data_IF_760864298580
#
_entry.id   IF_760864298580
#
_cell.length_a   1.000
_cell.length_b   1.000
_cell.length_c   1.000
_cell.angle_alpha   90.00
_cell.angle_beta   90.00
_cell.angle_gamma   90.00
#
_symmetry.space_group_name_H-M   'P 1'
#
loop_
_entity.id
_entity.type
_entity.pdbx_description
1 polymer ?
#
# COMPACT_ATOMS: atom_id res chain seq x y z
N UNK A 1 -13.21 -8.26 -11.09
CA UNK A 1 -13.61 -8.25 -9.41
C UNK A 1 -13.31 -6.72 -9.05
N UNK A 2 -14.43 -6.24 -8.91
CA UNK A 2 -14.93 -4.71 -7.70
C UNK A 2 -15.49 -4.68 -6.31
N UNK A 3 -15.74 -6.21 -5.56
CA UNK A 3 -16.32 -5.97 -4.82
C UNK A 3 -15.21 -5.85 -3.23
N UNK A 4 -15.52 -5.00 -2.82
CA UNK A 4 -14.97 -4.63 -1.51
C UNK A 4 -15.30 -5.66 -0.99
N UNK A 5 -14.54 -6.30 -0.20
CA UNK A 5 -13.97 -7.29 0.91
C UNK A 5 -13.94 -7.06 2.58
N UNK A 6 -13.21 -5.97 2.59
CA UNK A 6 -12.48 -5.63 3.51
C UNK A 6 -12.47 -3.86 3.68
N UNK A 7 -12.51 -3.58 4.90
CA UNK A 7 -11.94 -2.16 4.95
C UNK A 7 -11.37 -1.99 6.33
N UNK A 8 -10.46 -0.79 6.57
CA UNK A 8 -9.95 0.19 7.69
C UNK A 8 -9.78 1.47 7.69
N UNK A 9 -10.34 2.02 8.88
CA UNK A 9 -10.81 3.63 9.05
C UNK A 9 -10.07 3.92 10.51
N UNK A 10 -8.62 4.72 10.63
CA UNK A 10 -8.12 5.03 11.30
C UNK A 10 -8.88 6.57 12.23
N UNK A 11 -9.62 7.01 11.55
CA UNK A 11 -10.57 7.96 12.20
C UNK A 11 -11.26 7.84 13.39
N UNK A 12 -12.00 6.16 12.81
CA UNK A 12 -13.29 5.48 14.11
C UNK A 12 -12.54 5.71 15.43
N UNK A 13 -13.61 6.19 16.33
CA UNK A 13 -13.29 5.68 17.47
C UNK A 13 -12.16 4.73 18.24
N UNK A 14 -12.92 3.22 17.64
CA UNK A 14 -12.27 2.00 17.52
C UNK A 14 -11.41 1.63 16.57
N UNK A 15 -10.55 1.93 15.75
CA UNK A 15 -9.92 1.90 14.85
C UNK A 15 -9.95 -0.13 14.59
N UNK A 16 -10.90 -0.54 13.39
CA UNK A 16 -10.47 -2.19 13.22
C UNK A 16 -10.42 -2.62 12.00
N UNK A 17 -10.30 -3.40 11.45
CA UNK A 17 -10.24 -3.98 10.37
C UNK A 17 -11.72 -4.78 10.55
N UNK A 18 -12.07 -4.31 9.36
CA UNK A 18 -13.70 -4.90 9.03
C UNK A 18 -14.75 -5.27 8.19
N UNK A 19 -15.47 -6.77 8.22
CA UNK A 19 -15.53 -7.60 6.66
C UNK A 19 -16.65 -6.53 5.83
N UNK A 20 -16.32 -6.89 4.74
CA UNK A 20 -17.48 -5.90 3.63
C UNK A 20 -18.64 -6.69 2.70
N UNK A 21 -17.84 -7.72 2.92
CA UNK A 21 -18.74 -9.21 2.22
C UNK A 21 -18.80 -10.28 3.16
N UNK A 22 -19.96 -11.02 3.14
CA UNK A 22 -20.66 -12.40 3.98
C UNK A 22 -19.63 -13.20 4.12
N UNK A 23 -18.91 -13.20 3.09
CA UNK A 23 -18.18 -14.45 2.86
C UNK A 23 -16.55 -14.19 4.09
N UNK A 24 -16.25 -13.10 3.89
CA UNK A 24 -15.26 -12.81 4.55
C UNK A 24 -15.56 -12.74 5.98
N UNK A 25 -16.99 -12.54 6.59
CA UNK A 25 -17.08 -12.90 8.20
C UNK A 25 -16.73 -14.55 8.79
N UNK A 26 -16.71 -15.25 7.75
CA UNK A 26 -16.41 -16.91 8.24
C UNK A 26 -14.99 -16.87 8.24
N UNK A 27 -13.36 -15.67 8.16
CA UNK A 27 -12.71 -15.64 8.11
C UNK A 27 -11.88 -16.26 9.35
N UNK A 28 -13.00 -15.89 10.50
CA UNK A 28 -12.27 -15.95 11.88
C UNK A 28 -11.94 -17.28 12.31
N UNK A 29 -13.08 -18.37 11.94
CA UNK A 29 -13.11 -19.62 12.35
C UNK A 29 -12.39 -20.38 11.32
N UNK A 30 -11.67 -19.77 9.94
CA UNK A 30 -10.90 -20.57 10.05
C UNK A 30 -9.40 -20.44 9.81
N UNK A 31 -9.04 -19.10 10.21
CA UNK A 31 -7.68 -18.06 10.53
C UNK A 31 -8.15 -17.46 11.85
N UNK A 32 -8.43 -18.35 13.21
CA UNK A 32 -8.19 -17.38 14.62
C UNK A 32 -7.60 -16.27 14.54
N UNK A 33 -8.16 -15.01 14.87
CA UNK A 33 -7.02 -13.90 15.07
C UNK A 33 -6.61 -13.39 13.59
N UNK A 34 -6.67 -13.79 12.44
CA UNK A 34 -7.26 -12.52 11.38
C UNK A 34 -7.14 -11.07 11.19
N UNK A 35 -8.37 -10.83 11.97
CA UNK A 35 -8.63 -9.52 11.89
C UNK A 35 -8.15 -8.88 13.36
N UNK A 36 -7.48 -9.50 13.99
CA UNK A 36 -6.75 -8.69 15.02
C UNK A 36 -4.83 -8.65 14.38
N UNK A 37 -4.63 -9.14 13.53
CA UNK A 37 -3.45 -9.26 13.15
C UNK A 37 -3.58 -8.11 11.90
N UNK A 38 -4.27 -8.39 11.21
CA UNK A 38 -4.88 -6.76 10.13
C UNK A 38 -5.37 -5.79 10.57
N UNK A 39 -5.74 -5.89 12.14
CA UNK A 39 -6.11 -4.61 12.64
C UNK A 39 -4.73 -3.83 13.18
N UNK A 40 -3.74 -4.75 13.48
CA UNK A 40 -2.40 -4.10 13.73
C UNK A 40 -1.93 -3.82 12.66
N UNK A 41 -1.76 -4.19 11.59
CA UNK A 41 -0.69 -4.25 10.28
C UNK A 41 -1.49 -2.94 9.94
N UNK A 42 -2.80 -2.57 9.78
CA UNK A 42 -3.59 -1.06 9.38
C UNK A 42 -3.17 0.09 9.87
N UNK A 43 -3.06 -0.31 11.52
CA UNK A 43 -2.39 0.71 12.84
C UNK A 43 -1.27 1.37 12.49
N UNK A 44 -0.42 0.66 12.31
CA UNK A 44 0.75 0.81 11.62
C UNK A 44 1.25 1.48 10.46
N UNK A 45 0.58 0.96 9.19
CA UNK A 45 0.54 1.54 8.39
C UNK A 45 -0.06 2.85 7.82
N UNK A 46 -1.32 3.18 8.86
CA UNK A 46 -1.64 4.61 9.43
C UNK A 46 -0.37 5.50 9.89
N UNK A 47 0.39 5.07 10.50
CA UNK A 47 1.35 6.11 11.47
C UNK A 47 2.37 6.05 10.03
N UNK A 48 2.79 4.88 9.81
CA UNK A 48 3.87 5.50 8.60
C UNK A 48 3.28 6.30 7.47
N UNK A 49 2.05 6.22 7.23
CA UNK A 49 1.10 7.27 6.09
C UNK A 49 1.61 8.54 6.46
N UNK A 50 1.24 9.02 8.10
CA UNK A 50 1.44 10.23 8.41
C UNK A 50 2.94 10.57 8.44
N UNK A 51 3.76 9.87 8.95
CA UNK A 51 5.01 10.79 8.24
C UNK A 51 5.85 10.48 6.88
N UNK A 52 4.94 9.80 5.89
CA UNK A 52 4.89 9.81 4.82
C UNK A 52 4.60 11.02 4.31
N UNK A 53 3.37 11.71 4.43
CA UNK A 53 2.45 13.11 4.24
C UNK A 53 3.83 14.12 4.70
N UNK A 54 4.35 14.35 6.06
CA UNK A 54 5.13 15.15 6.29
C UNK A 54 6.28 15.12 5.53
N UNK A 55 6.79 13.67 5.18
CA UNK A 55 8.32 14.13 4.11
C UNK A 55 8.09 14.33 3.28
N UNK A 56 6.74 14.11 2.49
CA UNK A 56 6.62 14.62 0.86
C UNK A 56 6.38 16.33 0.92
N UNK A 57 5.85 16.80 2.38
CA UNK A 57 5.44 18.30 2.06
C UNK A 57 7.16 18.77 2.13
N UNK A 58 7.52 17.93 3.00
CA UNK A 58 9.54 18.49 2.20
C UNK A 58 9.76 18.49 0.92
N UNK A 59 9.77 17.07 0.36
CA UNK A 59 10.03 17.10 -0.97
C UNK A 59 9.48 18.30 -1.97
N UNK A 60 8.29 18.51 -1.79
CA UNK A 60 7.28 19.49 -2.51
C UNK A 60 7.84 20.74 -2.21
N UNK A 61 8.21 21.37 -1.07
CA UNK A 61 8.59 22.57 -1.03
C UNK A 61 7.07 23.06 -0.14
N UNK A 62 6.19 22.32 0.43
CA UNK A 62 4.91 22.52 0.63
C UNK A 62 5.15 22.97 2.23
N UNK A 63 3.50 23.62 2.65
CA UNK A 63 3.92 24.27 4.35
C UNK A 63 3.04 23.29 4.52
N UNK A 64 3.22 23.24 6.28
CA UNK A 64 2.39 22.71 6.97
C UNK A 64 0.88 22.93 6.93
N UNK A 65 -0.17 23.83 6.46
CA UNK A 65 -0.96 24.49 6.68
C UNK A 65 -1.92 23.68 5.62
N UNK A 66 -1.68 23.16 4.53
CA UNK A 66 -2.04 23.03 3.55
C UNK A 66 -3.01 21.26 3.96
N UNK A 67 -4.28 21.16 2.99
CA UNK A 67 -4.59 19.76 2.97
C UNK A 67 -3.96 18.45 1.82
N UNK A 68 -3.37 18.06 2.25
CA UNK A 68 -2.72 16.99 1.31
C UNK A 68 -2.73 15.72 1.40
N UNK A 69 -2.84 14.73 0.08
CA UNK A 69 -2.89 13.46 -0.07
C UNK A 69 -1.94 12.11 -0.41
N UNK A 70 -1.95 11.37 0.62
CA UNK A 70 -0.81 10.03 -0.18
C UNK A 70 -2.18 9.04 -0.18
N UNK A 71 -1.62 8.23 -1.44
CA UNK A 71 -2.66 6.92 -2.12
C UNK A 71 -1.44 6.06 -2.23
N UNK A 72 -1.97 4.92 -1.56
CA UNK A 72 -1.04 3.50 -2.30
C UNK A 72 -2.32 2.47 -3.20
N UNK A 73 -1.52 1.90 -3.74
CA UNK A 73 -2.90 1.40 -4.59
C UNK A 73 -1.55 -0.11 -4.60
N UNK A 74 -1.95 -1.54 -4.63
CA UNK A 74 -0.84 -2.32 -4.54
C UNK A 74 -2.27 -3.94 -4.70
N UNK A 75 -1.52 -4.61 -5.68
CA UNK A 75 -2.42 -5.68 -5.61
C UNK A 75 -1.76 -6.49 -7.19
N UNK A 76 -2.31 -7.71 -7.05
CA UNK A 76 -2.09 -8.66 -8.60
C UNK A 76 -3.00 -9.22 -9.35
N UNK A 77 -3.26 -9.87 -10.41
CA UNK A 77 -4.30 -10.16 -11.00
C UNK A 77 -3.90 -11.50 -11.45
N UNK A 78 -4.71 -12.42 -11.42
CA UNK A 78 -4.59 -13.89 -11.73
C UNK A 78 -5.41 -14.68 -12.74
N UNK A 79 -5.22 -15.16 -13.46
CA UNK A 79 -5.92 -16.26 -14.36
C UNK A 79 -6.94 -16.72 -13.96
N UNK A 80 -8.22 -17.54 -14.72
CA UNK A 80 -8.86 -18.66 -14.45
C UNK A 80 -8.20 -19.76 -13.78
N UNK A 81 -7.08 -19.87 -14.23
CA UNK A 81 -6.24 -20.90 -14.28
C UNK A 81 -5.52 -20.81 -12.75
N UNK A 82 -5.78 -19.76 -12.05
CA UNK A 82 -4.60 -19.23 -10.88
C UNK A 82 -2.93 -19.24 -10.82
N UNK A 83 -3.17 -18.48 -12.62
CA UNK A 83 -1.66 -18.51 -12.81
C UNK A 83 -1.47 -16.87 -12.62
N UNK A 84 -0.43 -16.66 -11.96
CA UNK A 84 0.17 -14.58 -11.55
C UNK A 84 0.37 -14.27 -13.17
N UNK A 85 -0.93 -13.07 -13.20
CA UNK A 85 -0.78 -12.28 -14.71
C UNK A 85 0.30 -11.21 -14.72
N UNK A 86 0.47 -10.11 -13.50
CA UNK A 86 0.54 -9.25 -13.47
C UNK A 86 0.64 -8.51 -11.91
N UNK A 87 1.51 -7.60 -11.32
CA UNK A 87 1.64 -7.45 -10.07
C UNK A 87 2.20 -5.45 -10.33
N UNK A 88 1.38 -4.47 -9.20
CA UNK A 88 1.01 -3.74 -9.30
C UNK A 88 1.14 -3.10 -7.98
N UNK A 89 2.78 -1.85 -7.89
CA UNK A 89 2.84 -1.06 -6.56
C UNK A 89 2.67 0.24 -6.68
N UNK A 90 1.95 0.75 -6.57
CA UNK A 90 1.79 2.32 -6.93
C UNK A 90 1.29 3.04 -5.59
N UNK A 91 2.15 4.53 -5.57
CA UNK A 91 1.91 5.28 -4.67
C UNK A 91 1.77 6.45 -5.40
N UNK A 92 0.97 7.54 -5.17
CA UNK A 92 0.00 8.88 -5.04
C UNK A 92 0.71 10.08 -4.41
N UNK A 93 0.95 11.24 -4.84
CA UNK A 93 0.56 12.29 -3.90
C UNK A 93 -0.24 13.74 -4.57
N UNK A 94 -1.49 13.98 -4.52
CA UNK A 94 -2.39 14.92 -4.21
C UNK A 94 -2.85 14.73 -5.28
N UNK A 95 -2.88 13.06 -5.87
CA UNK A 95 -3.77 12.43 -7.17
C UNK A 95 -3.17 12.51 -7.96
N UNK A 96 -1.81 12.97 -8.04
CA UNK A 96 -1.11 12.62 -9.19
C UNK A 96 0.11 11.32 -8.96
N UNK A 97 0.03 10.90 -9.95
CA UNK A 97 1.53 9.63 -9.96
C UNK A 97 2.64 10.42 -9.09
N UNK A 98 3.12 9.40 -8.39
CA UNK A 98 4.23 10.21 -7.61
C UNK A 98 5.76 8.97 -7.52
N UNK A 99 5.06 7.83 -7.59
CA UNK A 99 6.45 6.29 -7.85
C UNK A 99 5.49 4.91 -8.02
N UNK A 100 5.99 4.42 -8.65
CA UNK A 100 5.54 2.67 -8.49
C UNK A 100 6.27 1.63 -8.94
N UNK A 101 6.56 0.75 -8.79
CA UNK A 101 7.52 -0.26 -8.70
C UNK A 101 7.31 -0.99 -10.25
N UNK A 102 8.65 -0.86 -10.80
CA UNK A 102 9.10 -1.70 -11.84
C UNK A 102 8.89 -3.64 -11.47
N UNK A 103 8.19 -4.48 -12.08
CA UNK A 103 8.36 -5.57 -11.46
C UNK A 103 9.08 -6.06 -12.35
N UNK A 104 9.21 -6.00 -13.75
CA UNK A 104 10.41 -6.40 -14.70
C UNK A 104 11.89 -6.15 -14.16
N UNK A 105 12.21 -5.05 -14.02
CA UNK A 105 13.41 -4.78 -13.20
C UNK A 105 13.76 -5.00 -11.66
N UNK A 106 12.88 -4.71 -11.17
CA UNK A 106 12.62 -5.12 -9.10
C UNK A 106 13.22 -3.48 -8.97
N UNK A 107 12.62 -2.45 -9.88
CA UNK A 107 13.39 -1.05 -9.47
C UNK A 107 11.95 -0.21 -9.64
N UNK A 108 12.49 1.11 -9.11
CA UNK A 108 11.20 1.98 -9.13
C UNK A 108 11.37 3.80 -10.30
N UNK A 109 9.98 3.35 -10.67
CA UNK A 109 10.12 4.24 -11.64
C UNK A 109 9.25 5.52 -10.98
N UNK A 110 9.94 6.63 -10.74
CA UNK A 110 9.03 8.19 -10.79
C UNK A 110 8.43 8.54 -11.57
N UNK A 111 7.50 9.33 -11.35
CA UNK A 111 6.66 9.55 -12.29
C UNK A 111 6.91 11.60 -11.95
N UNK A 112 7.38 12.05 -11.12
CA UNK A 112 7.71 13.18 -10.33
C UNK A 112 9.18 13.44 -10.29
N UNK A 113 9.69 15.06 -10.38
CA UNK A 113 11.23 14.70 -9.65
C UNK A 113 11.17 14.48 -8.31
N UNK A 114 10.36 14.98 -7.36
CA UNK A 114 10.37 15.14 -6.33
C UNK A 114 10.41 13.57 -5.43
N UNK A 115 9.94 12.29 -5.99
CA UNK A 115 10.07 11.34 -5.72
C UNK A 115 11.44 10.58 -5.82
N UNK A 116 12.59 11.58 -6.40
CA UNK A 116 13.98 10.89 -6.19
C UNK A 116 14.82 10.60 -4.58
N UNK A 117 14.26 11.37 -3.83
CA UNK A 117 14.41 10.73 -2.54
C UNK A 117 13.89 9.39 -2.19
N UNK A 118 12.63 9.22 -2.63
CA UNK A 118 11.87 7.93 -2.13
C UNK A 118 12.53 6.97 -2.93
N UNK A 119 12.92 6.94 -4.25
CA UNK A 119 13.62 6.16 -4.79
C UNK A 119 14.83 5.48 -4.14
N UNK A 120 15.73 6.88 -4.23
CA UNK A 120 17.28 6.60 -3.82
C UNK A 120 17.19 5.79 -2.28
N UNK A 121 16.01 5.63 -1.21
CA UNK A 121 15.54 5.22 -0.19
C UNK A 121 15.46 3.36 -0.30
N UNK A 122 14.71 3.84 -1.15
CA UNK A 122 13.83 2.03 -1.83
C UNK A 122 15.14 1.21 -2.22
N UNK A 123 15.86 2.09 -2.95
CA UNK A 123 16.86 1.60 -3.62
C UNK A 123 18.26 1.03 -3.06
N UNK A 124 18.42 2.01 -1.72
CA UNK A 124 19.39 1.86 -1.17
C UNK A 124 19.65 0.08 -0.59
N UNK A 125 18.92 -0.92 -0.52
CA UNK A 125 18.42 -2.39 -0.61
C UNK A 125 17.89 -2.56 -1.40
N UNK A 126 18.32 -2.95 -2.61
CA UNK A 126 17.51 -4.17 -3.23
C UNK A 126 16.45 -5.05 -2.69
N UNK A 127 16.59 -5.74 -1.62
CA UNK A 127 15.85 -6.42 -0.65
C UNK A 127 14.66 -5.58 -0.94
N UNK A 128 14.45 -4.87 -0.62
CA UNK A 128 12.77 -4.03 -0.48
C UNK A 128 12.27 -4.11 -1.52
N UNK A 129 12.49 -3.96 -2.85
CA UNK A 129 11.46 -4.14 -3.84
C UNK A 129 11.75 -5.68 -4.60
N UNK A 130 12.66 -6.38 -4.03
CA UNK A 130 12.45 -7.84 -4.41
C UNK A 130 11.73 -8.56 -3.44
N UNK A 131 11.36 -7.93 -2.16
CA UNK A 131 10.54 -8.27 -1.31
C UNK A 131 9.85 -7.73 -1.67
N UNK A 132 8.73 -6.70 -2.18
CA UNK A 132 7.85 -6.14 -2.76
C UNK A 132 7.10 -7.20 -3.41
N UNK A 133 8.27 -7.18 -4.70
CA UNK A 133 8.31 -7.99 -5.98
C UNK A 133 7.16 -9.57 -5.49
N UNK A 134 8.25 -10.52 -4.55
CA UNK A 134 7.67 -11.74 -4.35
C UNK A 134 6.05 -11.66 -3.19
N UNK A 135 6.08 -10.73 -2.50
CA UNK A 135 4.71 -10.17 -2.23
C UNK A 135 3.65 -10.82 -2.80
N UNK A 136 4.40 -9.64 -4.28
CA UNK A 136 2.89 -9.44 -4.97
C UNK A 136 2.61 -10.84 -6.43
N UNK A 137 3.83 -11.72 -6.54
CA UNK A 137 3.73 -12.66 -7.08
C UNK A 137 3.52 -14.09 -6.86
N UNK A 138 3.50 -14.24 -5.29
CA UNK A 138 3.51 -15.62 -4.50
C UNK A 138 2.65 -15.50 -3.54
N UNK A 139 2.01 -14.18 -2.96
CA UNK A 139 0.99 -14.31 -1.61
C UNK A 139 -0.25 -13.47 -2.28
#
# INVERSE_FOLDING_TARGET
DDQQFMRFDSATASPREEPRAAWMERVEQEEPGYWEQETGKHKANAQTTRVNLQTALGYFNQSEGGVHTIQRMYGCEVSPELTFKRGFEQHAYDGQDYIALDMETSTWTRAVPQALNTKRKWEAEKSIAEGVKAYLEET
#
